data_IF_080165556785
#
_entry.id   IF_080165556785
#
_cell.length_a   1.000
_cell.length_b   1.000
_cell.length_c   1.000
_cell.angle_alpha   90.00
_cell.angle_beta   90.00
_cell.angle_gamma   90.00
#
_symmetry.space_group_name_H-M   'P 1'
#
loop_
_entity.id
_entity.type
_entity.pdbx_description
1 polymer ?
#
# COMPACT_ATOMS: atom_id res chain seq x y z
N UNK A 1 -51.11 39.03 64.52
CA UNK A 1 -49.91 38.74 64.83
C UNK A 1 -49.04 40.21 64.37
N UNK A 2 -48.95 41.07 65.59
CA UNK A 2 -47.76 41.85 65.74
C UNK A 2 -46.24 41.34 64.91
N UNK A 3 -45.18 41.99 64.67
CA UNK A 3 -44.96 43.65 65.23
C UNK A 3 -43.68 44.69 64.63
N UNK A 4 -43.69 45.62 63.73
CA UNK A 4 -42.85 46.22 63.82
C UNK A 4 -42.22 47.17 64.44
N UNK A 5 -40.92 47.76 64.62
CA UNK A 5 -40.22 47.94 63.48
C UNK A 5 -38.59 47.96 64.29
N UNK A 6 -37.92 48.57 63.27
CA UNK A 6 -36.52 49.93 63.66
C UNK A 6 -35.56 49.74 62.77
N UNK A 7 -35.49 51.09 61.77
CA UNK A 7 -34.15 52.18 62.55
C UNK A 7 -33.33 51.96 62.52
N UNK A 8 -32.81 52.80 61.01
CA UNK A 8 -32.07 53.61 60.74
C UNK A 8 -30.61 54.18 61.58
N UNK A 9 -29.90 54.71 60.63
CA UNK A 9 -28.64 55.71 61.28
C UNK A 9 -27.20 54.97 60.81
N UNK A 10 -26.08 55.41 60.56
CA UNK A 10 -25.88 56.15 60.17
C UNK A 10 -23.90 56.38 59.92
N UNK A 11 -23.52 57.52 58.83
CA UNK A 11 -22.04 58.44 59.19
C UNK A 11 -20.52 57.80 58.86
N UNK A 12 -19.76 58.22 58.40
CA UNK A 12 -19.33 59.40 57.59
C UNK A 12 -18.55 59.12 57.49
N UNK A 13 -18.11 59.89 56.65
CA UNK A 13 -16.44 61.04 57.16
C UNK A 13 -14.89 60.28 56.86
N UNK A 14 -14.26 60.18 55.48
CA UNK A 14 -13.13 61.11 56.11
C UNK A 14 -12.09 60.48 54.46
N UNK A 15 -12.19 61.40 53.83
CA UNK A 15 -11.05 62.84 53.48
C UNK A 15 -9.55 62.03 54.59
N UNK A 16 -8.44 62.15 53.49
CA UNK A 16 -7.14 61.91 53.29
C UNK A 16 -6.30 62.04 51.92
N UNK A 17 -6.16 62.53 51.11
CA UNK A 17 -5.03 63.14 51.45
C UNK A 17 -4.12 62.35 52.05
N UNK A 18 -2.77 62.71 51.16
CA UNK A 18 -1.68 62.72 50.39
C UNK A 18 -0.78 62.06 49.07
N UNK A 19 -0.40 62.45 48.50
CA UNK A 19 1.07 62.90 47.53
C UNK A 19 2.02 62.11 48.15
N UNK A 20 2.76 61.22 47.93
CA UNK A 20 4.33 61.11 48.03
C UNK A 20 5.19 59.53 47.65
N UNK A 21 5.74 59.66 46.76
CA UNK A 21 6.91 58.61 46.58
C UNK A 21 6.04 57.06 45.87
N UNK A 22 6.67 56.70 45.06
CA UNK A 22 7.71 56.55 44.19
C UNK A 22 8.49 55.42 43.85
N UNK A 23 9.03 55.70 42.27
CA UNK A 23 9.81 54.46 41.93
C UNK A 23 9.55 53.66 41.23
N UNK A 24 9.79 53.82 39.52
CA UNK A 24 8.98 52.37 38.65
C UNK A 24 9.92 52.79 37.53
N UNK A 25 10.97 53.03 36.74
CA UNK A 25 11.65 52.91 35.59
C UNK A 25 11.14 51.93 34.90
N UNK A 26 10.87 51.91 33.65
CA UNK A 26 10.84 51.39 32.86
C UNK A 26 10.61 52.01 30.90
N UNK A 27 11.80 52.62 30.65
CA UNK A 27 12.00 52.71 29.35
C UNK A 27 13.08 52.19 28.42
N UNK A 28 13.17 51.11 28.60
CA UNK A 28 14.34 50.00 27.58
C UNK A 28 13.32 49.88 26.84
N UNK A 29 13.64 50.51 25.49
CA UNK A 29 13.45 49.67 24.23
C UNK A 29 14.23 48.20 23.64
N UNK A 30 13.48 47.34 24.49
CA UNK A 30 13.87 46.06 23.73
C UNK A 30 13.26 46.11 21.99
N UNK A 31 14.57 46.44 21.12
CA UNK A 31 14.47 45.75 19.71
C UNK A 31 14.47 44.17 19.65
N UNK A 32 12.93 44.00 19.35
CA UNK A 32 13.23 42.14 19.42
C UNK A 32 13.43 41.99 17.81
N UNK A 33 14.54 41.16 17.52
CA UNK A 33 14.84 40.67 16.39
C UNK A 33 14.17 39.75 15.64
N UNK A 34 13.45 39.79 14.53
CA UNK A 34 12.80 39.65 13.44
C UNK A 34 13.64 38.27 13.04
N UNK A 35 13.79 37.52 14.02
CA UNK A 35 14.08 36.02 13.28
C UNK A 35 13.33 35.18 12.19
N UNK A 36 13.53 35.76 11.00
CA UNK A 36 13.20 34.97 9.95
C UNK A 36 13.18 33.93 9.47
N UNK A 37 11.91 32.65 9.89
CA UNK A 37 12.38 31.37 9.72
C UNK A 37 12.40 31.23 7.95
N UNK A 38 13.40 31.56 7.32
CA UNK A 38 13.27 30.96 6.47
C UNK A 38 13.37 29.18 6.67
N UNK A 39 11.91 28.89 6.12
CA UNK A 39 11.66 27.27 6.12
C UNK A 39 13.00 26.82 5.36
N UNK A 40 13.83 25.93 6.22
CA UNK A 40 14.63 24.92 5.19
C UNK A 40 14.44 24.13 4.48
N UNK A 41 14.48 24.21 3.59
CA UNK A 41 14.54 23.79 2.29
C UNK A 41 14.58 22.08 3.01
N UNK A 42 13.84 20.74 3.93
CA UNK A 42 14.16 19.54 3.54
C UNK A 42 14.84 19.06 2.70
N UNK A 43 16.03 18.87 2.52
CA UNK A 43 16.98 18.47 1.30
C UNK A 43 16.01 16.84 1.96
N UNK A 44 15.98 15.75 0.90
CA UNK A 44 15.54 14.79 1.19
C UNK A 44 16.22 13.83 1.52
N UNK A 45 16.35 12.96 2.58
CA UNK A 45 17.13 12.44 3.21
C UNK A 45 17.63 10.80 2.19
N UNK A 46 19.20 10.71 2.02
CA UNK A 46 19.47 9.87 1.21
C UNK A 46 19.33 8.53 1.22
N UNK A 47 18.72 7.88 2.26
CA UNK A 47 17.82 6.66 2.06
C UNK A 47 16.45 6.66 1.91
N UNK A 48 15.81 8.09 1.38
CA UNK A 48 14.72 7.57 0.57
C UNK A 48 14.95 8.17 -1.09
N UNK A 49 15.69 8.54 -1.37
CA UNK A 49 16.44 8.08 -2.68
C UNK A 49 16.49 6.93 -2.92
N UNK A 50 18.04 6.69 -2.44
CA UNK A 50 18.00 5.39 -2.55
C UNK A 50 16.72 3.93 -2.64
N UNK A 51 16.10 4.26 -1.85
CA UNK A 51 14.88 3.46 -1.69
C UNK A 51 13.65 3.51 -2.52
N UNK A 52 13.58 4.78 -3.16
CA UNK A 52 12.60 4.81 -4.32
C UNK A 52 13.43 4.48 -5.66
N UNK A 53 14.78 4.93 -5.73
CA UNK A 53 15.81 4.27 -6.58
C UNK A 53 15.88 2.53 -6.76
N UNK A 54 15.60 1.83 -5.74
CA UNK A 54 15.42 0.60 -5.44
C UNK A 54 14.10 -0.41 -5.96
N UNK A 55 12.87 0.53 -5.67
CA UNK A 55 12.13 0.17 -6.41
C UNK A 55 11.88 0.52 -7.64
N UNK A 56 12.21 1.29 -8.05
CA UNK A 56 12.05 2.09 -9.26
C UNK A 56 12.67 0.93 -10.35
N UNK A 57 14.01 0.68 -9.73
CA UNK A 57 14.76 -0.50 -10.58
C UNK A 57 14.22 -1.77 -10.43
N UNK A 58 13.84 -2.16 -9.48
CA UNK A 58 12.99 -3.40 -9.18
C UNK A 58 11.75 -3.31 -10.12
N UNK A 59 10.73 -2.38 -10.10
CA UNK A 59 9.69 -2.22 -11.31
C UNK A 59 10.53 -1.60 -12.73
N UNK A 60 11.41 -1.88 -13.01
CA UNK A 60 11.89 -1.99 -14.12
C UNK A 60 12.76 -3.09 -14.81
N UNK A 61 13.39 -4.05 -13.66
CA UNK A 61 14.43 -4.99 -14.10
C UNK A 61 13.85 -5.97 -13.92
N UNK A 62 12.80 -6.30 -13.41
CA UNK A 62 12.18 -7.53 -12.90
C UNK A 62 11.22 -7.75 -14.01
N UNK A 63 10.20 -6.74 -14.87
CA UNK A 63 9.90 -6.40 -15.89
C UNK A 63 10.28 -7.01 -17.00
N UNK A 64 11.47 -6.50 -17.26
CA UNK A 64 12.06 -5.88 -18.72
C UNK A 64 12.84 -7.62 -18.70
N UNK A 65 13.65 -8.05 -17.52
CA UNK A 65 14.82 -8.92 -17.78
C UNK A 65 14.33 -10.41 -17.16
N UNK A 66 13.37 -10.26 -16.12
CA UNK A 66 12.90 -11.51 -15.16
C UNK A 66 12.69 -12.88 -16.44
N UNK A 67 10.92 -12.53 -17.54
CA UNK A 67 11.20 -13.11 -18.28
C UNK A 67 12.39 -14.02 -18.53
N UNK A 68 13.70 -13.64 -19.28
CA UNK A 68 14.57 -14.30 -20.39
C UNK A 68 15.14 -14.71 -19.38
N UNK A 69 15.49 -14.59 -18.19
CA UNK A 69 16.14 -14.85 -16.82
C UNK A 69 15.64 -16.15 -16.34
N UNK A 70 14.51 -16.34 -16.34
CA UNK A 70 13.58 -17.53 -15.86
C UNK A 70 13.10 -18.38 -17.11
N UNK A 71 12.96 -18.12 -18.22
CA UNK A 71 13.28 -18.93 -19.43
C UNK A 71 14.90 -19.38 -20.15
N UNK A 72 15.43 -18.76 -19.67
CA UNK A 72 17.07 -19.61 -20.08
C UNK A 72 17.02 -21.10 -20.07
N UNK A 73 17.52 -22.06 -20.47
CA UNK A 73 17.72 -23.17 -20.15
C UNK A 73 16.58 -23.93 -19.91
N UNK A 74 15.53 -23.50 -20.24
CA UNK A 74 13.91 -24.28 -19.81
C UNK A 74 13.67 -24.95 -21.05
N UNK A 75 14.08 -24.51 -22.21
CA UNK A 75 13.26 -25.06 -23.55
C UNK A 75 11.98 -24.38 -23.70
N UNK A 76 11.23 -23.46 -22.36
CA UNK A 76 9.82 -23.01 -22.74
C UNK A 76 9.92 -21.83 -24.07
N UNK A 77 9.35 -21.58 -24.77
CA UNK A 77 8.65 -20.62 -25.62
C UNK A 77 8.66 -19.08 -24.63
N UNK A 78 8.67 -18.29 -24.85
CA UNK A 78 8.29 -16.91 -24.32
C UNK A 78 6.81 -16.09 -24.94
N UNK A 79 6.16 -16.06 -24.30
CA UNK A 79 5.03 -15.44 -25.03
C UNK A 79 4.84 -14.24 -26.01
N UNK A 80 4.61 -13.43 -26.81
CA UNK A 80 4.76 -11.85 -26.99
C UNK A 80 4.55 -11.32 -26.12
N UNK A 81 5.18 -10.44 -26.46
CA UNK A 81 4.84 -9.03 -24.98
C UNK A 81 4.87 -9.47 -23.69
N UNK A 82 5.53 -10.39 -23.16
CA UNK A 82 5.56 -11.01 -21.87
C UNK A 82 6.44 -9.83 -20.81
N UNK A 83 7.44 -8.96 -21.71
CA UNK A 83 7.87 -7.78 -20.93
C UNK A 83 7.26 -6.88 -20.71
N UNK A 84 6.35 -6.11 -21.43
CA UNK A 84 4.88 -5.40 -21.34
C UNK A 84 3.96 -5.59 -20.60
N UNK A 85 3.30 -6.83 -20.75
CA UNK A 85 2.29 -7.48 -20.21
C UNK A 85 2.88 -7.07 -18.52
N UNK A 86 4.03 -7.77 -18.23
CA UNK A 86 4.86 -7.85 -17.17
C UNK A 86 4.67 -6.39 -15.96
N UNK A 87 5.19 -5.50 -16.87
CA UNK A 87 5.21 -4.37 -16.34
C UNK A 87 3.98 -3.73 -16.26
N UNK A 88 2.87 -3.66 -16.92
CA UNK A 88 1.82 -3.24 -17.02
C UNK A 88 1.20 -4.32 -15.42
N UNK A 89 1.38 -5.25 -15.20
CA UNK A 89 0.79 -6.23 -14.20
C UNK A 89 1.69 -5.27 -12.66
N UNK A 90 2.73 -5.07 -12.73
CA UNK A 90 3.47 -4.73 -12.07
C UNK A 90 3.10 -3.73 -11.54
N UNK A 91 2.62 -2.48 -12.25
CA UNK A 91 2.21 -1.05 -12.22
C UNK A 91 0.61 -1.51 -11.55
N UNK A 92 -0.46 -2.27 -12.19
CA UNK A 92 -1.71 -2.74 -11.57
C UNK A 92 -1.68 -3.37 -10.15
N UNK A 93 -0.63 -4.19 -9.95
CA UNK A 93 -1.01 -4.44 -8.85
C UNK A 93 -0.39 -3.66 -7.33
N UNK A 94 0.26 -2.81 -7.92
CA UNK A 94 1.44 -2.07 -7.08
C UNK A 94 0.51 -0.94 -6.86
N UNK A 95 -0.27 -0.09 -7.68
CA UNK A 95 -1.87 0.73 -7.73
C UNK A 95 -2.56 0.11 -6.63
N UNK A 96 -2.62 -1.11 -6.99
CA UNK A 96 -4.06 -1.97 -6.03
C UNK A 96 -3.74 -1.98 -5.03
N UNK A 97 -1.90 -2.39 -4.34
CA UNK A 97 -1.64 -2.68 -3.50
C UNK A 97 -1.64 -1.29 -2.19
N UNK A 98 -1.37 -0.16 -3.08
CA UNK A 98 -1.02 1.16 -2.39
C UNK A 98 -2.91 2.02 -1.93
N UNK A 99 -3.62 2.03 -3.02
CA UNK A 99 -5.07 2.19 -2.66
C UNK A 99 -5.75 1.63 -1.56
N UNK A 100 -5.53 0.47 -1.71
CA UNK A 100 -6.41 -0.33 -0.96
C UNK A 100 -5.26 -0.97 0.62
N UNK A 101 -4.37 -0.53 0.76
CA UNK A 101 -3.86 -0.12 1.94
C UNK A 101 -3.66 0.83 2.61
N UNK A 102 -4.07 2.43 1.68
CA UNK A 102 -4.65 3.01 2.42
C UNK A 102 -5.58 3.50 2.89
N UNK A 103 -7.10 2.53 2.08
CA UNK A 103 -8.12 3.10 2.74
C UNK A 103 -8.70 2.01 3.53
N UNK A 104 -7.87 1.03 3.83
CA UNK A 104 -7.94 -0.35 4.87
C UNK A 104 -7.82 0.42 6.22
N UNK A 105 -6.22 0.44 6.67
CA UNK A 105 -5.02 1.19 7.10
C UNK A 105 -6.05 2.61 8.22
N UNK A 106 -6.45 3.14 6.73
CA UNK A 106 -6.83 5.03 7.75
C UNK A 106 -7.88 4.55 8.12
N UNK A 107 -9.04 3.60 7.93
CA UNK A 107 -10.28 3.16 8.48
C UNK A 107 -9.44 2.72 9.88
N UNK A 108 -8.84 1.66 10.03
CA UNK A 108 -8.37 1.43 11.32
C UNK A 108 -8.09 2.57 12.30
N UNK A 109 -6.97 3.16 11.49
CA UNK A 109 -6.30 4.53 12.25
C UNK A 109 -7.51 5.39 12.82
N UNK A 110 -8.47 5.74 12.53
CA UNK A 110 -9.69 6.48 12.92
C UNK A 110 -10.45 5.97 14.28
N UNK A 111 -9.91 4.44 14.36
CA UNK A 111 -10.62 3.83 15.67
C UNK A 111 -9.19 4.01 16.63
N UNK A 112 -8.04 4.37 16.27
CA UNK A 112 -7.12 4.19 17.90
C UNK A 112 -7.54 5.42 18.33
N UNK A 113 -7.37 5.45 19.79
CA UNK A 113 -7.32 6.62 20.38
C UNK A 113 -6.77 8.26 20.26
N UNK A 114 -6.89 8.29 20.77
CA UNK A 114 -5.90 10.68 20.51
C UNK A 114 -4.94 10.51 18.95
N UNK A 115 -5.63 9.49 18.07
CA UNK A 115 -4.65 9.84 16.34
C UNK A 115 -5.37 11.09 16.10
N UNK A 116 -4.36 11.51 15.78
CA UNK A 116 -3.92 13.18 14.83
C UNK A 116 -4.72 12.86 13.87
N UNK A 117 -5.60 12.61 12.92
CA UNK A 117 -6.50 12.40 11.59
C UNK A 117 -5.86 13.58 11.12
N UNK A 118 -5.93 14.82 11.69
CA UNK A 118 -5.74 16.29 10.78
C UNK A 118 -4.13 16.53 9.73
N UNK A 119 -3.88 15.51 10.50
CA UNK A 119 -1.79 15.69 10.33
C UNK A 119 -1.92 14.40 9.64
N UNK A 120 -2.49 13.20 8.86
CA UNK A 120 -2.48 12.26 8.15
C UNK A 120 -1.79 12.42 7.23
N UNK A 121 -0.98 11.05 6.75
CA UNK A 121 0.05 11.06 5.24
C UNK A 121 -1.19 11.97 4.25
N UNK A 122 -0.33 12.02 3.69
CA UNK A 122 -1.21 13.12 2.21
C UNK A 122 -1.42 11.93 1.42
N UNK A 123 -2.86 11.83 1.11
CA UNK A 123 -3.69 10.48 0.19
C UNK A 123 -2.32 10.58 -1.09
N UNK A 124 -2.41 9.19 -1.40
CA UNK A 124 -1.68 8.73 -2.31
C UNK A 124 -3.17 7.93 -3.58
N UNK A 125 -4.29 8.14 -3.11
CA UNK A 125 -5.03 7.50 -3.74
C UNK A 125 -5.01 7.53 -5.20
N UNK A 126 -5.35 9.12 -5.63
CA UNK A 126 -5.54 9.83 -6.47
C UNK A 126 -4.25 9.04 -7.82
N UNK A 127 -3.12 9.53 -7.19
CA UNK A 127 -1.91 8.87 -8.47
C UNK A 127 -1.91 7.13 -8.30
N UNK A 128 -2.28 6.72 -7.12
CA UNK A 128 -2.62 5.67 -7.52
C UNK A 128 -3.47 4.62 -8.31
N UNK A 129 -4.34 5.23 -8.29
CA UNK A 129 -5.55 4.99 -9.06
C UNK A 129 -5.58 5.39 -10.70
N UNK A 130 -4.96 6.88 -10.94
CA UNK A 130 -4.31 7.05 -12.41
C UNK A 130 -3.74 6.11 -12.66
N UNK A 131 -2.46 5.83 -12.03
CA UNK A 131 -1.41 4.48 -12.64
C UNK A 131 -2.08 3.27 -13.02
N UNK A 132 -2.77 2.80 -11.96
CA UNK A 132 -3.84 1.64 -12.57
C UNK A 132 -4.62 1.43 -13.27
N UNK A 133 -5.09 2.98 -13.55
CA UNK A 133 -5.90 2.88 -14.72
C UNK A 133 -4.90 2.99 -16.16
N UNK A 134 -4.17 3.66 -16.11
CA UNK A 134 -3.19 3.79 -17.28
C UNK A 134 -2.36 2.20 -18.05
N UNK A 135 -2.04 1.48 -16.59
CA UNK A 135 -2.07 0.28 -16.81
C UNK A 135 -2.76 -0.84 -17.20
N UNK A 136 -4.31 -0.54 -16.66
CA UNK A 136 -5.09 -1.78 -17.11
C UNK A 136 -5.53 -0.88 -18.73
N UNK A 137 -5.68 0.29 -18.93
CA UNK A 137 -5.83 0.59 -20.51
C UNK A 137 -5.13 -0.04 -21.40
N UNK A 138 -3.46 -0.60 -20.79
CA UNK A 138 -2.23 -0.78 -21.50
C UNK A 138 -2.35 -2.64 -21.42
N UNK A 139 -3.18 -3.11 -20.55
CA UNK A 139 -3.65 -5.07 -20.85
C UNK A 139 -4.73 -4.80 -21.70
N UNK A 140 -5.61 -3.98 -21.77
CA UNK A 140 -7.16 -4.07 -22.10
C UNK A 140 -6.58 -3.34 -23.78
N UNK A 141 -5.75 -3.07 -24.51
CA UNK A 141 -4.96 -2.89 -25.47
C UNK A 141 -4.39 -3.83 -26.11
N UNK A 142 -3.93 -4.79 -25.15
CA UNK A 142 -3.35 -6.09 -25.56
C UNK A 142 -4.32 -7.14 -25.55
N UNK A 143 -4.89 -6.95 -25.18
CA UNK A 143 -6.41 -7.82 -25.17
C UNK A 143 -6.84 -7.70 -26.60
N UNK A 144 -7.13 -6.71 -26.85
CA UNK A 144 -7.86 -5.85 -28.27
C UNK A 144 -7.07 -5.97 -29.28
N UNK A 145 -5.83 -6.07 -29.19
CA UNK A 145 -5.26 -6.72 -29.97
C UNK A 145 -4.65 -8.65 -30.47
N UNK A 146 -5.44 -9.21 -29.81
CA UNK A 146 -5.41 -10.44 -29.64
C UNK A 146 -3.86 -11.13 -28.66
N UNK A 147 -4.20 -10.10 -28.02
CA UNK A 147 -2.84 -10.51 -26.63
C UNK A 147 -1.37 -10.07 -26.95
N UNK A 148 -1.28 -9.38 -28.77
CA UNK A 148 0.23 -8.68 -29.12
C UNK A 148 0.38 -7.41 -28.84
N UNK A 149 1.44 -7.23 -28.79
CA UNK A 149 1.74 -5.60 -28.43
C UNK A 149 1.63 -4.54 -29.89
N UNK A 150 -0.17 -4.03 -29.76
CA UNK A 150 -0.41 -3.27 -30.81
C UNK A 150 1.23 -2.37 -31.79
N UNK A 151 1.16 -2.24 -32.16
CA UNK A 151 1.93 -0.99 -33.40
C UNK A 151 1.02 -0.21 -33.72
N UNK A 152 -0.20 0.36 -34.10
CA UNK A 152 -0.71 0.48 -34.69
C UNK A 152 -1.96 0.94 -34.31
N UNK A 153 -2.89 2.08 -34.33
CA UNK A 153 -4.20 1.74 -33.82
C UNK A 153 -4.78 0.98 -34.51
N UNK A 154 -5.04 0.50 -36.09
CA UNK A 154 -5.76 0.00 -36.82
C UNK A 154 -5.49 -1.67 -35.90
N UNK A 155 -4.75 -1.87 -35.26
CA UNK A 155 -4.64 -3.32 -34.76
C UNK A 155 -5.07 -3.81 -33.76
N UNK A 156 -5.89 -2.83 -33.18
CA UNK A 156 -7.28 -2.85 -32.25
C UNK A 156 -8.62 -2.87 -32.58
N UNK A 157 -8.69 -4.38 -32.04
CA UNK A 157 -10.14 -4.70 -32.12
C UNK A 157 -11.25 -4.60 -31.31
N UNK A 158 -11.66 -3.19 -30.76
CA UNK A 158 -12.46 -2.32 -30.26
C UNK A 158 -13.23 -3.32 -29.89
N UNK A 159 -13.89 -3.80 -30.90
CA UNK A 159 -15.48 -5.19 -30.97
C UNK A 159 -15.36 -6.28 -30.35
N UNK A 160 -13.66 -6.82 -30.86
CA UNK A 160 -13.95 -7.88 -30.26
C UNK A 160 -13.58 -7.76 -27.84
N UNK A 161 -13.63 -6.96 -27.82
CA UNK A 161 -12.86 -6.41 -26.56
C UNK A 161 -14.33 -6.53 -25.69
N UNK A 162 -15.45 -5.94 -26.38
CA UNK A 162 -16.68 -6.13 -26.00
C UNK A 162 -17.57 -7.70 -26.22
N UNK A 163 -16.90 -8.37 -27.09
CA UNK A 163 -17.30 -9.70 -27.70
C UNK A 163 -16.63 -11.03 -26.56
N UNK A 164 -15.50 -10.48 -25.68
CA UNK A 164 -14.70 -11.54 -25.30
C UNK A 164 -15.38 -11.21 -24.07
N UNK A 165 -14.63 -12.39 -22.64
CA UNK A 165 -14.77 -12.26 -21.38
C UNK A 165 -13.34 -11.73 -20.94
N UNK A 166 -12.10 -12.24 -21.50
CA UNK A 166 -11.38 -11.09 -20.98
C UNK A 166 -11.30 -9.74 -21.36
N UNK A 167 -11.48 -9.50 -22.71
CA UNK A 167 -11.75 -7.77 -22.91
C UNK A 167 -12.95 -7.26 -21.87
N UNK A 168 -14.15 -8.00 -21.24
CA UNK A 168 -15.24 -7.42 -20.86
C UNK A 168 -14.37 -6.98 -19.25
N UNK A 169 -13.34 -8.33 -18.71
CA UNK A 169 -12.88 -8.07 -17.17
C UNK A 169 -11.53 -7.23 -17.67
N UNK A 170 -10.91 -6.63 -18.80
CA UNK A 170 -9.70 -5.82 -18.55
C UNK A 170 -10.63 -4.35 -19.12
N UNK A 171 -12.21 -4.54 -19.21
CA UNK A 171 -12.95 -3.10 -19.11
C UNK A 171 -13.54 -2.85 -17.92
N UNK A 172 -13.75 -3.55 -17.40
CA UNK A 172 -14.04 -3.82 -15.69
C UNK A 172 -13.07 -2.87 -14.57
N UNK A 173 -11.56 -3.13 -14.98
CA UNK A 173 -10.43 -2.92 -14.07
C UNK A 173 -10.34 -1.66 -14.85
N UNK A 174 -10.27 -1.15 -15.72
CA UNK A 174 -10.09 -0.26 -16.45
C UNK A 174 -11.30 1.04 -15.37
N UNK A 175 -12.61 0.70 -15.79
CA UNK A 175 -13.75 1.32 -15.30
C UNK A 175 -13.36 1.70 -14.20
N UNK A 176 -12.73 0.47 -13.19
CA UNK A 176 -12.74 0.16 -11.46
C UNK A 176 -12.13 1.45 -11.06
N UNK A 177 -10.84 1.41 -12.13
CA UNK A 177 -9.55 2.53 -11.23
C UNK A 177 -10.23 3.60 -11.85
N UNK A 178 -11.18 3.96 -12.74
CA UNK A 178 -11.63 5.73 -13.27
C UNK A 178 -12.90 6.01 -11.55
N UNK A 179 -13.28 4.61 -11.82
CA UNK A 179 -14.41 4.98 -10.19
C UNK A 179 -13.73 5.50 -8.88
N UNK A 180 -12.53 4.53 -8.84
CA UNK A 180 -11.68 4.22 -7.43
C UNK A 180 -10.89 6.13 -7.18
N UNK A 181 -10.62 6.32 -8.74
CA UNK A 181 -9.48 8.23 -8.64
C UNK A 181 -10.75 8.76 -8.16
N UNK A 182 -12.44 8.72 -8.69
CA UNK A 182 -12.99 9.74 -8.00
C UNK A 182 -13.53 9.15 -6.75
N UNK A 183 -13.47 8.35 -6.62
CA UNK A 183 -13.94 7.99 -4.92
C UNK A 183 -12.57 8.74 -4.08
N UNK A 184 -11.11 8.77 -4.76
CA UNK A 184 -10.50 9.09 -4.09
C UNK A 184 -10.25 10.46 -3.73
N UNK A 185 -10.69 11.72 -4.61
CA UNK A 185 -10.99 12.89 -4.44
C UNK A 185 -12.30 13.38 -3.68
N UNK A 186 -13.46 12.34 -3.67
CA UNK A 186 -14.50 13.06 -2.97
C UNK A 186 -14.28 13.09 -1.46
N UNK A 187 -14.99 13.45 -0.50
CA UNK A 187 -15.12 13.92 0.83
C UNK A 187 -15.43 12.34 1.81
N UNK A 188 -15.92 11.19 0.90
CA UNK A 188 -15.85 9.53 1.29
C UNK A 188 -14.90 8.68 0.82
N UNK A 189 -13.40 8.96 0.88
CA UNK A 189 -12.35 8.04 -0.13
C UNK A 189 -12.66 6.82 0.43
N UNK A 190 -13.44 6.40 1.61
CA UNK A 190 -13.41 4.88 1.65
C UNK A 190 -14.93 4.19 0.62
N UNK A 191 -15.10 4.95 0.31
CA UNK A 191 -15.97 4.10 -1.51
C UNK A 191 -15.13 3.41 -2.15
N UNK A 192 -13.96 3.75 -2.14
CA UNK A 192 -13.36 3.37 -3.19
C UNK A 192 -12.90 2.12 -2.62
N UNK A 193 -13.30 1.15 -2.00
CA UNK A 193 -13.03 -0.45 -1.58
C UNK A 193 -13.98 -0.93 -2.87
N UNK A 194 -14.87 -0.50 -2.74
CA UNK A 194 -15.86 -1.40 -4.14
C UNK A 194 -15.70 -1.24 -5.39
N UNK A 195 -15.15 -0.21 -5.98
CA UNK A 195 -14.18 -0.39 -7.32
C UNK A 195 -12.66 -1.19 -6.93
N UNK A 196 -12.32 -1.23 -6.12
CA UNK A 196 -11.41 -2.12 -5.67
C UNK A 196 -11.32 -3.59 -5.52
N UNK A 197 -12.45 -3.71 -5.36
CA UNK A 197 -13.06 -5.08 -5.01
C UNK A 197 -13.10 -5.90 -6.37
N UNK A 198 -13.70 -4.75 -7.41
CA UNK A 198 -14.05 -5.36 -8.42
C UNK A 198 -12.67 -5.50 -9.18
N UNK A 199 -11.47 -4.77 -9.43
CA UNK A 199 -10.49 -4.95 -10.25
C UNK A 199 -10.14 -6.16 -9.28
N UNK A 200 -10.35 -6.63 -7.79
CA UNK A 200 -9.51 -8.04 -7.56
C UNK A 200 -10.63 -9.28 -8.16
N UNK A 201 -11.67 -8.99 -8.26
CA UNK A 201 -12.66 -9.84 -8.54
C UNK A 201 -12.50 -10.46 -10.10
N UNK A 202 -12.07 -9.56 -10.68
CA UNK A 202 -11.67 -9.40 -12.58
C UNK A 202 -10.52 -9.96 -12.64
N UNK A 203 -9.45 -9.65 -12.18
CA UNK A 203 -8.13 -10.25 -12.05
C UNK A 203 -8.15 -12.03 -11.80
N UNK A 204 -9.04 -12.26 -10.42
CA UNK A 204 -9.34 -13.68 -10.11
C UNK A 204 -9.81 -14.28 -10.92
N UNK A 205 -10.88 -13.76 -11.36
CA UNK A 205 -11.82 -14.24 -12.58
C UNK A 205 -10.67 -14.37 -14.08
N UNK A 206 -9.88 -13.58 -14.23
CA UNK A 206 -8.80 -13.52 -15.52
C UNK A 206 -7.77 -14.47 -15.83
N UNK A 207 -7.54 -14.82 -14.05
CA UNK A 207 -6.24 -15.71 -13.65
C UNK A 207 -6.73 -17.12 -14.20
N UNK A 208 -8.20 -17.47 -14.06
CA UNK A 208 -8.36 -18.55 -14.35
C UNK A 208 -9.82 -18.74 -15.48
N UNK A 209 -8.99 -19.11 -16.61
CA UNK A 209 -10.10 -19.21 -17.57
C UNK A 209 -11.20 -20.66 -17.63
N UNK A 210 -12.37 -20.45 -18.01
CA UNK A 210 -13.00 -21.53 -17.61
C UNK A 210 -13.10 -22.46 -18.55
N UNK A 211 -11.93 -22.98 -19.08
CA UNK A 211 -11.36 -23.90 -19.88
C UNK A 211 -10.33 -24.57 -18.85
N UNK A 212 -10.37 -24.01 -17.99
CA UNK A 212 -9.46 -24.97 -16.91
C UNK A 212 -9.95 -25.57 -15.93
N UNK A 213 -9.50 -27.24 -15.90
CA UNK A 213 -10.09 -27.86 -15.04
C UNK A 213 -10.34 -26.91 -13.09
N UNK A 214 -11.45 -26.89 -12.72
CA UNK A 214 -11.53 -26.41 -11.14
C UNK A 214 -11.49 -25.17 -11.64
N UNK A 215 -11.70 -23.96 -12.23
CA UNK A 215 -11.13 -22.74 -12.64
C UNK A 215 -11.97 -22.23 -11.82
N UNK A 216 -13.18 -22.17 -10.98
CA UNK A 216 -13.52 -21.64 -9.99
C UNK A 216 -12.45 -21.78 -8.71
N UNK A 217 -12.38 -22.47 -8.33
CA UNK A 217 -11.38 -23.05 -7.00
C UNK A 217 -10.31 -21.99 -7.26
N UNK A 218 -9.63 -21.89 -8.58
CA UNK A 218 -8.08 -21.28 -8.73
C UNK A 218 -8.77 -20.06 -8.67
N UNK A 219 -10.12 -19.29 -9.32
CA UNK A 219 -10.33 -18.08 -8.95
C UNK A 219 -10.35 -17.96 -7.18
N UNK A 220 -10.95 -18.34 -6.64
CA UNK A 220 -11.67 -18.32 -5.30
C UNK A 220 -10.49 -18.03 -4.77
N UNK A 221 -9.04 -19.02 -4.82
CA UNK A 221 -8.13 -18.80 -4.45
C UNK A 221 -7.05 -17.37 -4.49
N UNK A 222 -6.64 -16.90 -5.98
CA UNK A 222 -6.26 -15.97 -6.46
C UNK A 222 -7.04 -14.71 -5.68
N UNK A 223 -8.78 -14.86 -5.61
CA UNK A 223 -9.46 -13.67 -5.05
C UNK A 223 -8.45 -13.17 -3.59
N UNK A 224 -8.22 -14.14 -2.81
CA UNK A 224 -7.92 -14.57 -1.25
C UNK A 224 -7.07 -14.23 -0.98
N UNK A 225 -6.10 -14.56 -2.09
CA UNK A 225 -4.64 -14.77 -2.53
C UNK A 225 -4.17 -13.21 -2.56
N UNK A 226 -4.58 -12.50 -3.61
CA UNK A 226 -4.31 -10.74 -3.85
C UNK A 226 -5.47 -10.29 -2.87
N UNK A 227 -6.14 -9.88 -2.65
CA UNK A 227 -6.52 -9.69 -1.69
C UNK A 227 -5.82 -9.35 0.11
N UNK A 228 -5.29 -10.47 0.18
CA UNK A 228 -4.22 -10.35 1.48
C UNK A 228 -3.70 -9.79 1.05
N UNK A 229 -2.82 -10.25 -0.11
CA UNK A 229 -1.55 -9.44 -0.72
C UNK A 229 -1.36 -8.15 -0.62
N UNK A 230 -2.80 -7.62 -1.33
CA UNK A 230 -2.72 -6.09 -1.54
C UNK A 230 -2.95 -5.43 -0.04
N UNK A 231 -3.76 -6.00 1.14
CA UNK A 231 -3.79 -5.67 1.98
C UNK A 231 -2.51 -5.40 3.34
N UNK A 232 -2.00 -6.48 2.92
CA UNK A 232 -0.79 -6.83 3.74
C UNK A 232 0.72 -5.47 3.18
N UNK A 233 0.94 -5.81 1.61
CA UNK A 233 2.00 -5.06 1.36
C UNK A 233 1.16 -3.35 1.33
N UNK A 234 0.07 -3.36 0.45
CA UNK A 234 -0.14 -1.74 1.31
C UNK A 234 -0.31 -1.29 2.32
N UNK A 235 -1.18 -1.96 3.49
CA UNK A 235 -1.54 -1.90 4.48
C UNK A 235 0.33 -1.30 5.02
N UNK A 236 1.18 -2.44 5.48
CA UNK A 236 2.38 -2.51 5.55
C UNK A 236 2.93 -0.46 5.01
N UNK A 237 2.81 -0.48 4.23
CA UNK A 237 3.10 0.98 3.32
C UNK A 237 2.72 1.93 3.97
N UNK A 238 1.55 1.70 3.83
CA UNK A 238 0.86 3.16 4.91
C UNK A 238 0.61 3.38 6.60
N UNK A 239 1.26 1.89 7.11
CA UNK A 239 1.26 1.94 8.60
C UNK A 239 2.59 2.46 8.84
N UNK A 240 3.55 2.46 7.71
CA UNK A 240 5.18 3.71 7.65
C UNK A 240 4.80 4.81 7.61
N UNK A 241 3.92 5.01 6.91
CA UNK A 241 3.81 6.66 6.66
C UNK A 241 3.01 6.93 7.69
N UNK A 242 2.14 6.68 8.57
CA UNK A 242 1.58 7.15 9.84
C UNK A 242 2.64 6.62 10.85
N UNK A 243 3.82 5.83 10.77
CA UNK A 243 4.26 5.97 12.16
C UNK A 243 5.68 7.14 11.42
N UNK A 244 6.30 7.50 10.75
CA UNK A 244 6.80 8.52 9.77
C UNK A 244 5.76 9.73 10.37
N UNK A 245 5.10 10.07 9.94
CA UNK A 245 4.23 11.29 9.92
C UNK A 245 3.67 11.87 11.72
N UNK A 246 3.76 10.38 12.76
CA UNK A 246 3.52 10.98 13.79
C UNK A 246 4.05 10.53 14.89
N UNK A 247 5.39 10.64 14.56
CA UNK A 247 6.70 9.91 15.54
C UNK A 247 7.02 10.86 16.29
N UNK A 248 6.55 12.36 16.33
CA UNK A 248 6.93 13.49 17.26
C UNK A 248 5.64 14.00 17.51
N UNK A 249 4.55 13.94 16.45
CA UNK A 249 3.29 14.30 17.78
C UNK A 249 2.39 13.50 18.20
N UNK A 250 2.54 12.66 18.18
CA UNK A 250 1.33 11.00 18.74
C UNK A 250 2.52 9.94 18.36
N UNK A 251 3.49 9.65 19.11
CA UNK A 251 4.45 8.15 19.22
C UNK A 251 3.26 7.07 19.62
N UNK A 252 2.29 7.21 20.74
CA UNK A 252 1.60 6.25 21.32
C UNK A 252 0.32 5.78 19.90
N UNK A 253 -0.13 6.87 19.58
CA UNK A 253 -1.11 6.31 18.33
C UNK A 253 -0.46 5.71 17.38
N UNK A 254 0.72 6.29 16.92
CA UNK A 254 2.00 5.69 15.80
C UNK A 254 1.62 4.23 16.56
N UNK A 255 1.92 3.92 17.21
CA UNK A 255 2.63 2.04 18.02
C UNK A 255 1.15 1.91 17.80
N UNK A 256 0.26 2.30 18.10
CA UNK A 256 -1.14 1.36 18.45
C UNK A 256 -1.32 1.04 17.33
N UNK A 257 -1.13 2.30 16.19
CA UNK A 257 -1.64 1.73 14.62
C UNK A 257 -0.73 0.67 14.24
N UNK A 258 0.40 0.51 14.47
CA UNK A 258 1.21 -0.53 13.53
C UNK A 258 0.85 -1.97 14.43
N UNK A 259 0.65 -1.83 15.89
CA UNK A 259 0.68 -3.49 16.91
C UNK A 259 -1.02 -3.59 16.14
N UNK A 260 -1.64 -2.91 15.76
CA UNK A 260 -3.41 -3.60 15.35
C UNK A 260 -2.58 -4.19 13.85
N UNK A 261 -2.11 -3.53 13.13
CA UNK A 261 -1.88 -3.79 11.81
C UNK A 261 -0.73 -4.96 12.04
N UNK A 262 0.03 -5.23 12.79
CA UNK A 262 0.84 -6.22 13.28
C UNK A 262 0.19 -7.27 13.14
N UNK A 263 -1.06 -7.51 14.19
CA UNK A 263 -2.24 -8.64 14.19
C UNK A 263 -2.71 -8.55 12.91
N UNK A 264 -3.30 -8.14 11.95
CA UNK A 264 -3.98 -7.75 10.57
C UNK A 264 -3.03 -8.99 9.96
N UNK A 265 -2.10 -8.30 9.77
CA UNK A 265 -1.01 -9.07 8.80
C UNK A 265 -0.49 -10.43 9.35
N UNK A 266 -0.50 -11.06 10.26
CA UNK A 266 -0.25 -12.15 10.90
C UNK A 266 -1.09 -13.08 9.94
N UNK A 267 -2.18 -12.71 10.25
CA UNK A 267 -4.17 -13.68 9.84
C UNK A 267 -3.43 -13.61 8.39
N UNK A 268 -3.70 -12.26 7.39
CA UNK A 268 -3.36 -12.30 6.40
C UNK A 268 -2.21 -12.97 5.50
N UNK A 269 -0.65 -12.70 6.68
CA UNK A 269 0.12 -13.96 6.11
C UNK A 269 0.11 -15.12 5.98
N UNK A 270 -0.64 -15.73 7.29
CA UNK A 270 -1.31 -17.22 6.95
C UNK A 270 -2.16 -17.43 6.00
N UNK A 271 -3.15 -16.78 5.45
CA UNK A 271 -4.05 -17.01 4.48
C UNK A 271 -3.11 -17.15 3.10
N UNK A 272 -2.22 -16.21 3.00
CA UNK A 272 -1.42 -15.77 1.43
C UNK A 272 -0.47 -17.35 1.55
N UNK A 273 0.17 -17.84 2.64
CA UNK A 273 0.98 -18.79 2.69
C UNK A 273 -0.01 -20.14 2.21
N UNK A 274 -1.20 -20.15 2.99
CA UNK A 274 -2.27 -21.26 2.93
C UNK A 274 -2.86 -21.52 1.10
N UNK A 275 -3.13 -20.15 0.95
CA UNK A 275 -3.67 -20.10 -0.68
C UNK A 275 -2.07 -20.63 -1.39
N UNK A 276 -0.85 -20.01 -0.97
CA UNK A 276 -0.21 -20.01 -1.76
C UNK A 276 0.12 -22.02 -2.10
N UNK A 277 0.24 -22.08 -1.07
CA UNK A 277 0.42 -23.91 -0.98
C UNK A 277 -0.74 -24.73 -1.90
N UNK A 278 -1.76 -24.63 -1.38
CA UNK A 278 -3.17 -24.80 -2.02
C UNK A 278 -2.72 -24.60 -3.70
N UNK A 279 -2.97 -23.01 -4.14
CA UNK A 279 -2.34 -23.23 -5.68
C UNK A 279 -1.32 -24.17 -6.02
N UNK A 280 -0.31 -23.95 -5.12
CA UNK A 280 1.13 -24.95 -5.74
C UNK A 280 0.12 -26.34 -6.33
N UNK A 281 0.01 -26.69 -5.16
CA UNK A 281 0.12 -28.17 -5.06
C UNK A 281 -1.56 -28.48 -6.11
N UNK A 282 -2.01 -27.54 -6.82
CA UNK A 282 -3.07 -27.74 -7.53
C UNK A 282 -2.35 -27.63 -8.88
N UNK A 283 -1.12 -26.57 -8.97
CA UNK A 283 -0.97 -27.00 -10.19
C UNK A 283 0.37 -27.73 -10.72
N UNK A 284 1.14 -27.77 -9.42
CA UNK A 284 2.38 -28.93 -9.75
C UNK A 284 1.73 -29.71 -8.25
N UNK A 285 1.74 -31.53 -8.96
CA UNK A 285 1.39 -32.32 -7.91
C UNK A 285 2.61 -33.06 -7.07
N UNK A 286 2.15 -33.46 -6.15
CA UNK A 286 3.30 -33.47 -5.33
C UNK A 286 4.51 -34.35 -5.54
N UNK A 287 4.18 -35.31 -6.50
CA UNK A 287 5.37 -35.98 -7.10
C UNK A 287 5.99 -35.64 -8.22
N UNK A 288 5.53 -34.41 -8.86
CA UNK A 288 6.13 -33.57 -10.02
C UNK A 288 7.29 -32.34 -9.68
N UNK A 289 6.34 -32.13 -8.29
CA UNK A 289 6.79 -30.57 -7.83
C UNK A 289 8.16 -30.53 -7.51
N UNK A 290 9.29 -30.93 -6.63
CA UNK A 290 10.38 -31.04 -6.61
C UNK A 290 10.76 -30.84 -7.93
N UNK A 291 10.80 -31.76 -9.14
CA UNK A 291 10.95 -31.56 -10.56
C UNK A 291 11.02 -30.25 -11.07
N UNK A 292 9.97 -30.11 -11.34
CA UNK A 292 9.22 -28.55 -11.88
C UNK A 292 9.50 -26.94 -11.36
N UNK A 293 9.72 -27.32 -9.83
CA UNK A 293 10.03 -26.27 -9.20
C UNK A 293 11.25 -25.56 -9.69
N UNK A 294 12.18 -26.54 -10.27
CA UNK A 294 13.94 -26.22 -11.00
C UNK A 294 13.73 -26.27 -12.05
N UNK A 295 13.02 -27.06 -12.79
CA UNK A 295 13.20 -27.20 -14.43
C UNK A 295 12.60 -26.01 -14.97
N UNK A 296 10.79 -25.75 -14.36
CA UNK A 296 9.99 -24.85 -15.68
C UNK A 296 10.87 -23.45 -14.76
N UNK A 297 10.55 -22.45 -15.52
CA UNK A 297 9.91 -20.97 -15.44
C UNK A 297 9.66 -20.47 -14.38
N UNK A 298 8.42 -21.16 -14.54
CA UNK A 298 6.99 -21.34 -13.91
C UNK A 298 7.80 -21.42 -12.28
N UNK A 299 8.27 -22.66 -12.20
CA UNK A 299 8.81 -23.26 -10.42
C UNK A 299 10.14 -22.16 -10.24
N UNK A 300 10.50 -21.65 -11.17
CA UNK A 300 11.90 -20.96 -10.80
C UNK A 300 11.85 -19.49 -10.22
N UNK A 301 10.94 -19.13 -10.67
CA UNK A 301 9.90 -17.66 -10.63
C UNK A 301 9.27 -17.61 -9.43
N UNK A 302 8.18 -19.24 -8.82
CA UNK A 302 7.64 -19.12 -7.96
C UNK A 302 8.65 -19.33 -6.38
N UNK A 303 9.87 -20.40 -6.55
CA UNK A 303 11.22 -20.13 -5.42
C UNK A 303 11.48 -18.50 -5.58
N UNK A 304 11.65 -17.91 -6.37
CA UNK A 304 12.59 -16.37 -5.73
C UNK A 304 11.25 -15.42 -5.77
N UNK A 305 10.25 -16.09 -5.62
CA UNK A 305 8.86 -15.03 -5.15
C UNK A 305 8.70 -15.59 -3.32
N UNK A 306 9.13 -17.30 -2.71
CA UNK A 306 9.03 -17.51 -1.61
C UNK A 306 10.12 -17.25 -0.75
N UNK A 307 11.16 -17.16 -1.75
CA UNK A 307 12.59 -16.73 -0.82
C UNK A 307 12.90 -15.36 -0.28
N UNK A 308 11.60 -14.32 -1.34
CA UNK A 308 11.78 -13.32 -1.09
C UNK A 308 11.09 -13.04 0.02
N UNK A 309 9.56 -13.67 0.02
CA UNK A 309 8.48 -13.88 0.79
C UNK A 309 8.83 -14.36 2.59
N UNK A 310 9.69 -15.57 2.47
CA UNK A 310 11.03 -15.59 3.94
C UNK A 310 11.72 -14.56 4.37
N UNK A 311 12.44 -13.78 3.39
CA UNK A 311 13.23 -12.70 3.87
C UNK A 311 11.94 -11.51 4.31
N UNK A 312 10.83 -11.46 3.76
CA UNK A 312 10.02 -10.02 4.42
C UNK A 312 9.50 -10.95 6.03
N UNK A 313 9.17 -12.37 5.91
CA UNK A 313 8.74 -12.97 7.02
C UNK A 313 10.04 -12.74 7.95
N UNK A 314 11.31 -13.26 7.81
CA UNK A 314 12.48 -12.70 8.90
C UNK A 314 12.76 -11.11 9.49
N UNK A 315 12.57 -10.41 8.45
CA UNK A 315 12.48 -8.89 8.90
C UNK A 315 11.81 -8.47 9.54
N UNK A 316 10.49 -8.97 9.32
CA UNK A 316 9.26 -8.60 10.39
C UNK A 316 9.11 -9.42 12.00
N UNK A 317 9.76 -10.56 11.46
CA UNK A 317 10.60 -11.18 12.94
C UNK A 317 11.16 -10.48 13.86
N UNK A 318 12.45 -9.99 13.18
CA UNK A 318 13.59 -9.21 13.60
C UNK A 318 13.16 -7.65 14.15
N UNK A 319 12.12 -6.92 13.03
CA UNK A 319 11.58 -6.00 13.67
C UNK A 319 10.65 -5.93 15.23
N UNK A 320 10.11 -7.12 14.97
CA UNK A 320 8.88 -7.82 16.73
C UNK A 320 9.64 -7.47 17.45
N UNK A 321 11.00 -8.40 17.24
CA UNK A 321 11.82 -8.55 18.62
C UNK A 321 12.26 -7.69 19.00
N UNK A 322 13.01 -6.56 18.07
CA UNK A 322 13.55 -5.45 18.21
C UNK A 322 12.74 -4.49 18.82
N UNK A 323 11.47 -4.77 18.60
CA UNK A 323 10.04 -3.77 19.30
C UNK A 323 10.13 -4.28 21.45
N UNK A 324 10.12 -5.72 21.19
CA UNK A 324 9.82 -6.10 22.54
C UNK A 324 10.55 -5.56 23.24
N UNK A 325 11.84 -5.43 23.11
CA UNK A 325 13.20 -5.47 23.84
C UNK A 325 13.79 -3.82 23.98
N UNK A 326 12.95 -2.79 23.11
CA UNK A 326 12.78 -1.30 23.83
C UNK A 326 11.77 -0.50 24.47
N UNK A 327 11.94 0.01 25.64
CA UNK A 327 10.65 0.84 26.16
C UNK A 327 10.57 2.37 25.67
N UNK A 328 9.44 2.75 25.73
CA UNK A 328 9.42 4.41 25.19
C UNK A 328 10.09 4.57 23.79
N UNK A 329 10.52 6.54 23.65
CA UNK A 329 10.84 6.82 21.81
C UNK A 329 11.62 6.08 21.24
N UNK A 330 12.89 5.41 22.10
CA UNK A 330 13.40 4.22 21.38
C UNK A 330 12.92 2.96 20.47
N UNK A 331 11.52 2.95 20.69
CA UNK A 331 10.79 2.26 20.10
C UNK A 331 10.40 2.09 18.59
N UNK A 332 10.43 3.72 18.54
CA UNK A 332 9.99 3.97 17.13
C UNK A 332 11.46 4.36 16.05
N UNK A 333 12.55 4.13 16.97
CA UNK A 333 13.97 3.83 16.36
C UNK A 333 13.84 2.70 15.96
N UNK A 334 13.65 1.72 16.73
CA UNK A 334 13.78 1.01 16.74
C UNK A 334 12.90 -0.13 15.28
N UNK A 335 11.92 1.01 14.24
CA UNK A 335 11.11 0.51 13.51
C UNK A 335 11.86 1.18 12.30
N UNK A 336 13.27 1.80 12.55
CA UNK A 336 13.78 2.22 11.14
C UNK A 336 14.35 1.41 10.33
N UNK A 337 14.29 0.28 10.52
CA UNK A 337 14.70 -0.95 8.88
C UNK A 337 13.91 -0.89 7.52
N UNK A 338 12.63 -0.18 8.41
CA UNK A 338 11.24 -0.88 7.40
C UNK A 338 11.29 -0.10 5.74
N UNK A 339 12.36 0.38 5.92
CA UNK A 339 12.66 0.38 4.46
C UNK A 339 12.94 -0.19 3.64
N UNK A 340 13.53 -1.40 3.85
CA UNK A 340 14.17 -2.38 3.31
C UNK A 340 12.84 -3.78 3.66
N UNK A 341 12.09 -3.72 4.45
CA UNK A 341 10.98 -4.42 4.32
C UNK A 341 9.52 -4.02 2.57
N UNK A 342 9.46 -2.43 2.78
CA UNK A 342 8.92 -2.34 1.60
C UNK A 342 9.82 -2.32 0.29
N UNK A 343 11.14 -2.44 0.20
CA UNK A 343 11.21 -2.58 -1.27
C UNK A 343 11.43 -4.16 -1.41
N UNK A 344 11.62 -5.13 -0.50
CA UNK A 344 11.69 -6.60 -0.46
C UNK A 344 9.81 -6.80 -1.38
N UNK A 345 8.95 -6.09 -0.24
CA UNK A 345 7.94 -6.13 -1.25
C UNK A 345 7.33 -5.29 -2.37
N UNK A 346 8.00 -4.43 -2.32
CA UNK A 346 7.68 -4.58 -3.78
C UNK A 346 8.69 -5.38 -5.40
N UNK A 347 10.00 -6.16 -4.54
CA UNK A 347 10.01 -7.11 -5.63
C UNK A 347 8.65 -8.03 -5.38
N UNK A 348 8.24 -8.63 -4.27
CA UNK A 348 7.69 -9.50 -4.24
C UNK A 348 6.14 -9.05 -5.17
N UNK A 349 5.52 -7.99 -5.18
CA UNK A 349 4.62 -7.43 -6.69
C UNK A 349 5.31 -7.77 -7.60
N UNK A 350 6.15 -7.66 -8.27
CA UNK A 350 6.65 -7.07 -9.59
C UNK A 350 7.41 -8.84 -9.54
N UNK A 351 7.45 -9.94 -8.89
CA UNK A 351 7.67 -11.18 -9.01
C UNK A 351 6.62 -11.59 -9.22
N UNK A 352 5.08 -11.59 -8.69
CA UNK A 352 4.26 -11.76 -8.39
C UNK A 352 3.61 -11.58 -9.94
N UNK A 353 3.90 -10.25 -10.34
CA UNK A 353 3.39 -9.99 -12.04
C UNK A 353 4.40 -10.67 -12.86
N UNK A 354 5.03 -11.37 -12.84
CA UNK A 354 5.66 -11.79 -13.81
C UNK A 354 5.52 -13.39 -13.63
N UNK A 355 5.18 -13.71 -12.52
CA UNK A 355 4.78 -14.79 -12.37
C UNK A 355 3.04 -15.52 -12.84
N UNK A 356 2.59 -14.24 -13.69
CA UNK A 356 1.17 -14.08 -14.46
C UNK A 356 1.39 -14.63 -15.45
N UNK A 357 3.01 -14.41 -16.07
CA UNK A 357 3.14 -13.99 -17.83
C UNK A 357 3.59 -15.08 -17.92
N UNK A 358 4.81 -15.95 -16.71
CA UNK A 358 5.10 -16.81 -17.35
C UNK A 358 4.16 -18.11 -17.96
N UNK A 359 4.86 -19.22 -18.71
CA UNK A 359 4.70 -20.38 -19.17
C UNK A 359 3.35 -20.97 -18.00
N UNK A 360 2.33 -22.11 -17.98
CA UNK A 360 2.20 -22.70 -17.25
C UNK A 360 2.89 -23.70 -17.04
N UNK A 361 3.02 -24.63 -15.67
CA UNK A 361 4.07 -26.09 -15.85
C UNK A 361 3.33 -26.98 -17.05
N UNK A 362 3.36 -27.74 -17.88
CA UNK A 362 2.94 -28.81 -18.53
C UNK A 362 2.40 -30.11 -17.16
N UNK A 363 1.62 -30.37 -17.46
CA UNK A 363 1.29 -31.76 -17.14
C UNK A 363 1.17 -33.04 -18.08
N UNK A 364 2.44 -33.70 -17.91
CA UNK A 364 2.21 -34.67 -18.67
C UNK A 364 1.24 -36.29 -18.16
#
# INVERSE_FOLDING_TARGET
MTIRPSVEAGDSLAAGARTAAEGGASAEAATAPRAGRRAARRRPSPGRAVAVLVLVAVAAVVPLFGPAAVLDGTGEAEAPGTQGITLLRTVLFAALCVQLGEVSLRRVARRVPGAPMASAPRAWGWWAAAAGFVAALGLASVVASGNLVPQQPSDLDVGGLYASRDGRLALLEVNAFVVAALCARTRRPDSAVLPLAAVVVAEALRAHPPTEDAALVGSGLTLVHLTCAALWAGGLLYALRILWRWRTSAPEAAVAVLGLYARVAAVLFAAITATGIVSTLRRMPPDTVVDQLTTTAYGRTMLAKLLLVAVVAVLALLARRRLRRHSGDDRIAAYAPARAEVCVLGAVVAVSALLTAVPLPIRW
#
